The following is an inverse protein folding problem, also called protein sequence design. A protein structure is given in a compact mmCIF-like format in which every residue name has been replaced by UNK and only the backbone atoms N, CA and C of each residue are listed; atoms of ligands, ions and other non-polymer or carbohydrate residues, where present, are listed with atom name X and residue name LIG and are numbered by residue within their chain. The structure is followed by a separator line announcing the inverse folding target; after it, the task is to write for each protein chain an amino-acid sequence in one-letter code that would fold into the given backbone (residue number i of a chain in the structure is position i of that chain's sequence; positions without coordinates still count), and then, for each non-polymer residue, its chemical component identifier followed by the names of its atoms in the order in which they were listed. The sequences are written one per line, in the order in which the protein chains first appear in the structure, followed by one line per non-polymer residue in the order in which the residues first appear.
data_IF_180102531896
#
_entry.id   IF_180102531896
#
_cell.length_a   1.000
_cell.length_b   1.000
_cell.length_c   1.000
_cell.angle_alpha   90.00
_cell.angle_beta   90.00
_cell.angle_gamma   90.00
#
_symmetry.space_group_name_H-M   'P 1'
#
loop_
_entity.id
_entity.type
_entity.pdbx_description
1 polymer ?
#
# COMPACT_ATOMS: atom_id res chain seq x y z
N UNK A 1 -3.62 21.76 23.30
CA UNK A 1 -3.33 21.02 22.13
C UNK A 1 -3.47 22.47 20.98
N UNK A 2 -2.66 22.01 19.73
CA UNK A 2 -2.29 23.27 19.39
C UNK A 2 -2.27 22.50 17.70
N UNK A 3 -3.00 23.30 17.05
CA UNK A 3 -3.21 22.40 15.33
C UNK A 3 -2.81 23.16 14.33
N UNK A 4 -1.74 22.49 13.37
CA UNK A 4 -1.32 23.40 12.47
C UNK A 4 -1.88 22.70 10.83
N UNK A 5 -1.89 23.63 9.90
CA UNK A 5 -2.03 22.96 8.76
C UNK A 5 -0.20 22.35 8.10
N UNK A 6 -0.31 21.62 6.86
CA UNK A 6 1.70 21.78 6.70
C UNK A 6 1.59 22.67 6.08
N UNK A 7 1.13 23.84 5.54
CA UNK A 7 1.88 25.46 5.28
C UNK A 7 2.16 26.18 6.57
N UNK A 8 1.51 26.00 7.61
CA UNK A 8 1.73 26.46 8.94
C UNK A 8 3.13 25.90 9.64
N UNK A 9 3.02 24.57 9.48
CA UNK A 9 4.13 23.82 9.87
C UNK A 9 5.61 23.98 9.28
N UNK A 10 5.00 24.17 7.92
CA UNK A 10 6.52 24.68 6.87
C UNK A 10 6.85 26.05 7.40
N UNK A 11 5.68 27.27 7.15
CA UNK A 11 6.38 28.27 7.99
C UNK A 11 6.83 28.71 9.29
N UNK A 12 6.77 27.60 10.25
CA UNK A 12 7.31 27.86 11.22
C UNK A 12 8.73 26.87 11.70
N UNK A 13 8.69 25.65 10.71
CA UNK A 13 10.02 24.95 10.66
C UNK A 13 11.02 25.39 9.35
N UNK A 14 10.51 25.75 8.41
CA UNK A 14 10.64 25.87 7.38
C UNK A 14 10.89 24.46 5.99
N UNK A 15 11.02 24.76 4.89
CA UNK A 15 10.73 23.44 4.19
C UNK A 15 11.92 22.34 4.49
N UNK A 16 10.76 21.49 5.08
CA UNK A 16 11.62 19.84 5.14
C UNK A 16 11.15 18.83 3.88
N UNK A 17 11.36 17.85 3.84
CA UNK A 17 11.92 16.65 3.18
C UNK A 17 11.14 15.70 3.05
N UNK A 18 9.76 15.61 3.19
CA UNK A 18 8.65 14.94 3.07
C UNK A 18 7.82 15.08 2.25
N UNK A 19 7.72 13.83 1.01
CA UNK A 19 7.17 14.21 0.21
C UNK A 19 5.33 13.55 -0.02
N UNK A 20 5.63 12.38 1.01
CA UNK A 20 4.36 12.04 1.01
C UNK A 20 4.21 11.12 2.28
N UNK A 21 2.45 11.34 2.63
CA UNK A 21 2.13 11.04 4.05
C UNK A 21 0.57 10.49 3.43
N UNK A 22 0.82 9.10 3.12
CA UNK A 22 -0.70 8.25 3.20
C UNK A 22 -1.44 7.41 3.78
N UNK A 23 -2.24 7.06 4.11
CA UNK A 23 -2.87 6.46 5.43
C UNK A 23 -3.85 5.22 4.94
N UNK A 24 -3.57 3.71 4.68
CA UNK A 24 -4.46 2.73 3.92
C UNK A 24 -4.70 2.26 5.50
N UNK A 25 -6.05 1.57 5.46
CA UNK A 25 -6.90 1.21 6.73
C UNK A 25 -7.46 -0.36 6.01
N UNK A 26 -7.55 -1.08 6.98
CA UNK A 26 -8.07 -2.40 6.64
C UNK A 26 -9.35 -2.93 8.36
N UNK A 27 -10.33 -2.15 8.27
CA UNK A 27 -10.93 -2.16 9.40
C UNK A 27 -11.53 -3.32 9.81
N UNK A 28 -11.45 -4.68 9.16
CA UNK A 28 -12.18 -5.76 8.98
C UNK A 28 -10.77 -6.81 9.58
N UNK A 29 -10.11 -6.37 9.18
CA UNK A 29 -8.17 -7.11 9.59
C UNK A 29 -8.10 -6.68 10.90
N UNK A 30 -7.84 -5.05 11.20
CA UNK A 30 -7.74 -4.41 12.26
C UNK A 30 -6.47 -3.94 12.14
N UNK A 31 -5.95 -4.02 10.88
CA UNK A 31 -4.59 -3.16 10.40
C UNK A 31 -5.05 -1.92 9.54
N UNK A 32 -3.72 -1.69 9.42
CA UNK A 32 -3.58 -0.14 8.27
C UNK A 32 -1.37 -0.27 7.81
N UNK A 33 -1.75 0.34 6.70
CA UNK A 33 -0.89 0.80 5.77
C UNK A 33 -0.64 2.08 5.89
N UNK A 34 0.57 2.84 6.33
CA UNK A 34 1.35 3.88 6.17
C UNK A 34 2.39 4.02 5.05
N UNK A 35 2.11 4.58 3.71
CA UNK A 35 2.98 5.03 2.96
C UNK A 35 3.80 6.54 3.77
N UNK A 36 4.95 6.44 3.57
CA UNK A 36 6.04 7.50 4.00
C UNK A 36 6.81 7.62 2.55
N UNK A 37 7.48 8.68 1.97
CA UNK A 37 8.55 9.24 0.96
C UNK A 37 8.94 10.10 1.47
N UNK A 38 10.23 10.16 1.50
CA UNK A 38 11.04 11.27 1.79
C UNK A 38 12.44 11.61 0.80
N UNK A 39 12.87 12.69 0.31
CA UNK A 39 13.75 12.97 -0.04
C UNK A 39 15.12 12.29 -0.51
N UNK A 40 15.33 11.70 0.63
CA UNK A 40 16.40 10.70 1.08
C UNK A 40 16.52 9.04 1.73
N UNK A 41 16.90 8.35 1.37
CA UNK A 41 16.67 7.04 1.55
C UNK A 41 17.28 6.32 3.08
N UNK A 42 18.57 7.69 3.49
CA UNK A 42 19.19 7.00 4.57
C UNK A 42 18.34 7.66 5.67
N UNK A 43 17.50 8.32 5.84
CA UNK A 43 16.42 8.94 6.61
C UNK A 43 15.18 7.97 7.02
N UNK A 44 14.92 6.99 5.97
CA UNK A 44 13.64 6.23 5.59
C UNK A 44 14.10 5.39 6.06
N UNK A 45 15.46 4.50 6.03
CA UNK A 45 16.23 3.26 6.71
C UNK A 45 16.08 3.42 8.20
N UNK A 46 16.60 4.84 8.62
CA UNK A 46 16.68 4.93 10.38
C UNK A 46 15.65 4.75 10.86
N UNK A 47 14.57 5.30 10.19
CA UNK A 47 13.60 5.40 10.67
C UNK A 47 12.46 4.32 11.06
N UNK A 48 12.62 3.33 9.55
CA UNK A 48 12.19 2.21 9.60
C UNK A 48 12.69 0.92 10.80
N UNK A 49 14.27 1.30 10.92
CA UNK A 49 14.52 0.34 12.14
C UNK A 49 14.35 0.85 13.59
N UNK A 50 14.58 2.41 13.55
CA UNK A 50 13.74 2.39 15.06
C UNK A 50 12.20 2.46 15.33
N UNK A 51 11.54 3.00 14.40
CA UNK A 51 10.07 2.38 14.71
C UNK A 51 9.35 0.92 14.92
N UNK A 52 10.08 -0.05 14.25
CA UNK A 52 9.90 -1.35 14.55
C UNK A 52 10.90 -1.27 15.77
N UNK A 53 11.74 -1.30 16.52
CA UNK A 53 12.44 -1.22 17.63
C UNK A 53 11.66 -1.01 19.13
N UNK A 54 11.15 0.22 18.20
CA UNK A 54 10.30 0.99 19.52
C UNK A 54 8.85 0.18 20.06
N UNK A 55 8.28 -0.71 18.96
CA UNK A 55 7.34 -1.82 19.05
C UNK A 55 5.86 -0.28 19.16
N UNK A 56 4.73 -0.62 19.36
CA UNK A 56 3.84 0.19 19.60
C UNK A 56 2.99 -0.56 18.47
N UNK A 57 2.35 0.44 17.59
CA UNK A 57 1.39 -0.21 16.58
C UNK A 57 1.87 -0.71 15.61
N UNK A 58 3.77 -0.55 15.32
CA UNK A 58 4.28 -0.57 14.03
C UNK A 58 4.42 -2.74 14.06
N UNK A 59 3.53 -3.49 13.36
CA UNK A 59 3.65 -4.94 12.86
C UNK A 59 5.69 -4.67 11.69
N UNK A 60 5.57 -4.48 11.29
CA UNK A 60 6.80 -3.95 10.07
C UNK A 60 7.30 -3.24 9.51
N UNK A 61 8.18 -3.07 8.49
CA UNK A 61 8.45 -1.92 7.99
C UNK A 61 9.23 -2.61 6.59
N UNK A 62 8.99 -2.22 5.58
CA UNK A 62 9.37 -2.46 4.63
C UNK A 62 9.82 -1.23 3.67
N UNK A 63 11.28 -1.27 3.09
CA UNK A 63 11.94 -0.17 2.58
C UNK A 63 12.01 0.21 1.04
N UNK A 64 11.28 0.79 0.31
CA UNK A 64 11.67 0.74 -1.17
C UNK A 64 12.24 2.28 -1.88
N UNK A 65 13.83 2.23 -2.20
CA UNK A 65 14.34 3.53 -2.47
C UNK A 65 14.42 4.66 -0.87
N UNK A 66 13.72 5.49 -1.89
CA UNK A 66 13.60 6.55 -0.63
C UNK A 66 12.12 6.24 -0.19
N UNK A 67 11.14 5.18 -0.18
CA UNK A 67 9.65 4.98 0.27
C UNK A 67 9.94 3.98 1.13
N UNK A 68 8.73 3.75 2.52
CA UNK A 68 8.98 3.47 3.11
C UNK A 68 7.25 2.98 3.30
N UNK A 69 6.69 1.39 3.48
CA UNK A 69 5.45 1.30 4.04
C UNK A 69 5.63 0.60 5.39
N UNK A 70 4.69 0.97 6.29
CA UNK A 70 4.47 0.70 7.67
C UNK A 70 3.13 0.01 7.81
N UNK A 71 3.76 -1.35 7.90
CA UNK A 71 2.28 -2.18 8.72
C UNK A 71 2.21 -1.83 10.12
N UNK A 72 1.08 -1.66 10.48
CA UNK A 72 0.46 -0.89 11.48
C UNK A 72 -1.02 -1.70 12.23
N UNK A 73 -1.06 -2.10 14.15
CA UNK A 73 -2.33 -2.27 13.76
C UNK A 73 -3.09 -0.99 14.36
N UNK A 74 -4.56 -1.29 14.04
CA UNK A 74 -5.96 -0.08 14.19
C UNK A 74 -5.48 -0.36 16.04
N UNK A 75 -5.92 1.00 16.43
CA UNK A 75 -5.82 1.13 17.78
C UNK A 75 -4.29 1.91 18.41
N UNK A 76 -4.03 2.24 19.95
CA UNK A 76 -3.48 2.72 20.59
C UNK A 76 -2.43 1.35 21.39
N UNK A 77 -0.96 1.92 21.60
CA UNK A 77 -0.05 0.41 21.67
C UNK A 77 1.01 1.67 22.82
N UNK A 78 1.50 0.57 23.52
CA UNK A 78 2.64 1.11 24.56
C UNK A 78 3.73 0.79 23.68
N UNK A 79 4.28 1.55 23.04
CA UNK A 79 6.06 1.95 22.49
C UNK A 79 7.36 1.92 24.19
N UNK A 80 8.50 1.54 23.63
CA UNK A 80 10.10 1.70 24.67
C UNK A 80 10.26 2.47 23.50
N UNK A 81 10.21 3.97 24.04
CA UNK A 81 11.13 4.89 23.12
C UNK A 81 11.82 5.87 23.96
N UNK A 82 12.76 6.42 23.78
CA UNK A 82 13.55 6.87 24.12
C UNK A 82 15.02 7.17 23.15
N UNK A 83 16.29 7.52 23.84
CA UNK A 83 17.61 7.91 23.19
C UNK A 83 17.78 6.48 22.47
N UNK A 84 18.12 6.06 20.91
CA UNK A 84 17.84 4.58 20.71
C UNK A 84 18.99 4.11 21.27
N UNK A 85 18.90 2.83 21.70
CA UNK A 85 20.13 1.74 22.61
C UNK A 85 18.73 0.81 22.67
N UNK A 86 19.46 -0.45 22.42
CA UNK A 86 19.25 -1.97 22.72
C UNK A 86 17.98 -1.99 21.98
N UNK A 87 16.64 -2.35 22.63
CA UNK A 87 15.24 -2.69 22.07
C UNK A 87 14.84 -1.23 22.49
N UNK A 88 15.11 -0.23 23.02
CA UNK A 88 14.78 1.30 22.71
C UNK A 88 14.71 2.32 21.15
N UNK A 89 13.74 2.65 20.72
CA UNK A 89 13.42 3.30 19.29
C UNK A 89 13.64 4.91 19.60
N UNK A 90 13.85 5.61 18.47
CA UNK A 90 14.52 7.16 18.76
C UNK A 90 13.22 7.61 18.30
N UNK A 91 12.33 6.68 17.66
CA UNK A 91 10.63 7.26 17.43
C UNK A 91 10.10 6.40 17.44
N UNK A 92 8.93 6.88 17.43
CA UNK A 92 7.37 5.11 17.88
C UNK A 92 6.14 5.88 16.99
N UNK A 93 5.49 4.87 16.75
CA UNK A 93 4.12 5.78 16.42
C UNK A 93 3.15 4.44 17.31
N UNK A 94 2.85 5.31 18.27
CA UNK A 94 1.86 4.72 19.85
C UNK A 94 0.52 4.26 18.68
N UNK A 95 -0.03 5.14 17.82
CA UNK A 95 -1.20 4.67 17.52
C UNK A 95 -1.85 5.33 16.30
N UNK A 96 -3.07 3.92 15.44
CA UNK A 96 -3.16 4.39 14.56
C UNK A 96 -4.99 4.34 15.00
N UNK A 97 -5.68 5.29 14.48
CA UNK A 97 -7.47 5.58 15.16
C UNK A 97 -8.58 5.89 13.99
N UNK A 98 -9.50 5.43 13.39
CA UNK A 98 -9.96 6.02 12.67
C UNK A 98 -10.98 7.03 13.09
N UNK A 99 -11.59 8.24 12.93
CA UNK A 99 -12.02 8.83 12.87
C UNK A 99 -13.17 9.57 11.45
N UNK A 100 -14.09 8.25 11.60
CA UNK A 100 -14.83 9.03 10.11
C UNK A 100 -14.37 8.58 8.87
N UNK A 101 -13.98 9.78 8.20
CA UNK A 101 -13.12 10.14 6.89
C UNK A 101 -11.70 10.69 7.08
N UNK A 102 -11.13 10.29 8.27
CA UNK A 102 -9.64 10.87 9.17
C UNK A 102 -9.16 9.52 9.22
N UNK A 103 -8.18 9.65 9.34
CA UNK A 103 -7.12 8.45 10.43
C UNK A 103 -5.71 9.13 10.58
N UNK A 104 -6.04 9.07 12.25
CA UNK A 104 -5.28 9.75 13.25
C UNK A 104 -3.63 8.95 13.76
N UNK A 105 -2.77 9.02 13.56
CA UNK A 105 -2.09 8.23 13.69
C UNK A 105 -1.22 9.57 14.67
N UNK A 106 -0.35 8.75 15.99
CA UNK A 106 0.31 9.32 16.89
C UNK A 106 1.53 8.94 17.32
N UNK A 107 2.20 9.84 16.74
CA UNK A 107 3.90 9.87 17.25
C UNK A 107 4.85 10.16 18.30
N UNK A 108 5.79 9.51 18.99
CA UNK A 108 6.15 9.91 19.48
C UNK A 108 7.88 10.18 19.17
N UNK A 109 8.99 11.00 19.29
CA UNK A 109 10.25 11.56 18.59
C UNK A 109 11.35 12.07 19.45
N UNK A 110 12.87 11.70 19.78
CA UNK A 110 13.61 12.33 20.54
C UNK A 110 14.43 12.94 19.32
N UNK A 111 15.32 13.94 19.87
CA UNK A 111 16.45 14.74 19.52
C UNK A 111 16.25 14.77 17.83
N UNK A 112 16.94 14.71 17.52
CA UNK A 112 16.67 14.60 15.52
C UNK A 112 15.48 13.93 15.39
N UNK A 113 15.22 12.70 15.51
CA UNK A 113 13.84 11.90 15.01
C UNK A 113 12.56 12.80 15.69
N UNK A 114 12.77 13.91 16.56
CA UNK A 114 11.60 14.43 16.77
C UNK A 114 11.30 15.80 15.58
N UNK A 115 12.52 16.07 15.18
CA UNK A 115 12.63 16.60 14.14
C UNK A 115 11.62 16.18 12.84
N UNK A 116 11.89 14.94 12.76
CA UNK A 116 11.30 13.84 12.04
C UNK A 116 9.76 13.99 11.98
N UNK A 117 9.20 13.55 13.18
CA UNK A 117 8.12 13.43 13.54
C UNK A 117 7.34 14.75 13.86
N UNK A 118 7.40 15.80 14.44
CA UNK A 118 7.36 16.79 14.88
C UNK A 118 7.31 17.91 13.97
N UNK A 119 8.15 17.81 12.90
CA UNK A 119 8.31 18.64 11.81
C UNK A 119 8.11 18.64 10.84
N UNK A 120 9.29 17.58 10.32
CA UNK A 120 8.79 16.91 9.04
C UNK A 120 8.16 15.82 8.30
N UNK A 121 7.36 15.20 8.99
CA UNK A 121 6.47 14.43 8.42
C UNK A 121 5.04 15.44 8.39
N UNK A 122 4.80 16.19 9.53
CA UNK A 122 3.36 17.05 9.33
C UNK A 122 3.31 18.01 7.65
N UNK A 123 4.31 18.42 7.44
CA UNK A 123 4.37 19.08 6.06
C UNK A 123 3.99 18.31 4.52
N UNK A 124 3.91 16.72 5.21
CA UNK A 124 4.15 15.19 3.85
C UNK A 124 2.63 16.12 3.28
N UNK A 125 2.62 16.20 1.53
CA UNK A 125 1.39 15.60 1.08
C UNK A 125 0.65 14.53 1.20
N UNK A 126 -0.53 14.96 1.76
CA UNK A 126 -1.67 14.01 2.07
C UNK A 126 -1.82 14.21 4.07
N UNK A 127 -1.03 14.78 4.63
CA UNK A 127 -1.47 15.40 5.86
C UNK A 127 -2.60 16.53 5.42
N UNK A 128 -4.09 16.63 6.53
CA UNK A 128 -4.84 17.53 6.19
C UNK A 128 -4.32 18.35 7.60
N UNK A 129 -3.77 18.02 8.97
CA UNK A 129 -3.60 18.94 9.84
C UNK A 129 -2.46 18.21 10.82
N UNK A 130 -1.60 18.72 11.41
CA UNK A 130 -1.00 18.18 12.90
C UNK A 130 -1.60 19.02 14.10
N UNK A 131 -1.99 17.68 15.15
CA UNK A 131 -2.03 18.46 16.38
C UNK A 131 -0.80 17.77 17.42
N UNK A 132 -0.85 19.10 18.12
CA UNK A 132 0.79 19.48 19.38
C UNK A 132 0.07 18.96 20.70
N UNK A 133 0.21 18.34 21.18
CA UNK A 133 -0.43 18.17 23.24
C UNK A 133 -0.18 19.34 23.82
N UNK A 134 1.11 20.20 23.92
CA UNK A 134 1.90 21.82 24.08
C UNK A 134 2.78 22.39 23.23
N UNK A 135 2.80 23.41 23.63
CA UNK A 135 4.11 24.39 22.91
C UNK A 135 5.52 23.78 22.95
N UNK A 136 5.84 22.93 23.64
CA UNK A 136 7.19 22.12 24.13
C UNK A 136 7.53 21.36 23.12
N UNK A 137 6.03 20.50 22.34
CA UNK A 137 5.84 19.74 21.33
C UNK A 137 6.22 20.53 20.33
N UNK A 138 6.09 21.79 20.32
CA UNK A 138 6.63 22.66 18.91
C UNK A 138 8.32 22.73 19.04
N UNK A 139 8.71 22.52 19.76
CA UNK A 139 10.28 23.15 20.07
C UNK A 139 11.36 21.95 19.77
N UNK A 140 11.07 21.62 18.36
CA UNK A 140 12.15 20.21 18.00
C UNK A 140 13.77 20.35 18.08
N UNK A 141 14.46 18.77 18.29
CA UNK A 141 15.78 19.06 18.11
C UNK A 141 16.18 19.46 19.66
N UNK A 142 17.88 19.08 19.50
CA UNK A 142 18.48 18.85 20.62
C UNK A 142 18.23 17.62 21.56
N UNK A 143 18.06 17.48 22.87
CA UNK A 143 18.13 16.14 23.69
C UNK A 143 16.38 16.68 24.28
N UNK A 144 15.36 16.89 23.36
CA UNK A 144 13.93 17.27 23.77
C UNK A 144 13.58 16.28 22.77
N UNK A 145 11.84 15.73 23.68
CA UNK A 145 11.14 14.87 23.40
C UNK A 145 9.77 15.94 23.26
N UNK A 146 9.11 14.86 21.46
CA UNK A 146 8.21 15.82 21.12
C UNK A 146 7.17 14.85 20.62
N UNK A 147 5.64 15.14 19.98
CA UNK A 147 4.65 14.03 20.29
C UNK A 147 3.98 15.22 19.48
N UNK A 148 3.05 14.56 18.51
CA UNK A 148 2.66 15.01 17.50
C UNK A 148 1.30 14.14 17.11
N UNK A 149 -0.17 14.25 16.71
CA UNK A 149 -1.04 13.35 15.78
C UNK A 149 -0.69 14.07 14.17
N UNK A 150 -0.85 13.32 13.92
CA UNK A 150 -0.99 13.28 12.43
C UNK A 150 -2.49 13.21 11.90
N UNK A 151 -3.26 14.02 10.96
CA UNK A 151 -4.33 13.70 10.53
C UNK A 151 -4.34 13.49 8.57
N UNK A 152 -4.85 12.63 8.74
CA UNK A 152 -4.68 12.34 6.98
C UNK A 152 -6.03 11.83 6.90
N UNK A 153 -6.51 11.91 5.36
CA UNK A 153 -7.67 11.29 4.94
C UNK A 153 -7.47 9.67 5.35
N UNK A 154 -8.55 8.93 5.06
CA UNK A 154 -8.66 7.55 5.22
C UNK A 154 -8.61 7.05 4.20
N UNK A 155 -7.89 6.21 3.69
CA UNK A 155 -7.67 5.58 2.31
C UNK A 155 -8.50 3.77 2.62
N UNK A 156 -8.69 3.36 1.72
CA UNK A 156 -8.34 1.61 1.68
C UNK A 156 -7.87 1.17 0.49
N UNK A 157 -7.59 0.17 0.69
CA UNK A 157 -6.26 -0.55 -0.30
C UNK A 157 -6.92 -1.21 -1.23
N UNK A 158 -6.83 -1.19 -2.58
CA UNK A 158 -7.56 -1.91 -3.50
C UNK A 158 -6.33 -2.41 -4.73
N UNK A 159 -6.05 -4.04 -4.92
CA UNK A 159 -5.51 -4.57 -5.81
C UNK A 159 -5.95 -4.85 -6.94
N UNK A 160 -5.99 -4.92 -7.94
CA UNK A 160 -6.10 -5.36 -9.60
C UNK A 160 -5.73 -6.35 -10.17
N UNK A 161 -5.56 -7.47 -10.66
CA UNK A 161 -4.95 -8.36 -11.27
C UNK A 161 -6.07 -8.24 -12.59
N UNK A 162 -4.85 -8.48 -13.46
CA UNK A 162 -5.22 -7.85 -15.04
C UNK A 162 -4.62 -9.05 -15.68
N UNK A 163 -5.06 -9.93 -16.40
CA UNK A 163 -3.81 -10.88 -17.57
C UNK A 163 -4.94 -11.02 -18.82
N UNK A 164 -4.28 -11.84 -19.34
CA UNK A 164 -4.83 -12.04 -20.55
C UNK A 164 -5.24 -11.34 -22.03
N UNK A 165 -4.86 -9.98 -21.92
CA UNK A 165 -5.12 -8.85 -22.58
C UNK A 165 -4.71 -8.77 -24.06
N UNK A 166 -3.48 -9.86 -23.98
CA UNK A 166 -2.51 -9.61 -25.21
C UNK A 166 -2.99 -11.11 -26.10
N UNK A 167 -2.53 -10.98 -27.59
CA UNK A 167 -2.53 -12.20 -28.33
C UNK A 167 -1.13 -12.44 -28.73
N UNK A 168 -1.10 -13.61 -29.99
CA UNK A 168 0.47 -13.89 -30.34
C UNK A 168 1.23 -12.70 -31.25
N UNK A 169 0.43 -11.68 -31.73
CA UNK A 169 0.40 -11.03 -32.67
C UNK A 169 0.57 -9.19 -32.35
N UNK A 170 -0.36 -9.13 -31.00
CA UNK A 170 -0.86 -7.75 -30.75
C UNK A 170 -1.18 -7.87 -28.93
N UNK A 171 -0.54 -6.38 -28.89
CA UNK A 171 -0.80 -6.49 -26.98
C UNK A 171 0.83 -6.80 -26.32
N UNK A 172 0.10 -6.26 -25.37
CA UNK A 172 1.07 -6.93 -23.93
C UNK A 172 0.07 -6.76 -22.73
N UNK A 173 -0.13 -7.32 -21.63
CA UNK A 173 -0.54 -7.33 -20.37
C UNK A 173 -0.51 -6.44 -19.68
N UNK A 174 1.07 -6.15 -19.47
CA UNK A 174 1.64 -5.09 -18.78
C UNK A 174 2.06 -3.77 -19.15
N UNK A 175 1.64 -3.51 -20.57
CA UNK A 175 1.46 -2.28 -21.15
C UNK A 175 -0.03 -1.53 -20.93
N UNK A 176 -1.10 -2.34 -21.01
CA UNK A 176 -2.60 -2.36 -21.05
C UNK A 176 -2.65 -1.66 -19.41
N UNK A 177 -2.37 -2.57 -18.48
CA UNK A 177 -2.32 -2.28 -17.31
C UNK A 177 -2.06 -0.54 -17.29
N UNK A 178 -0.35 -0.78 -17.04
CA UNK A 178 0.43 0.62 -16.89
C UNK A 178 -0.68 1.72 -17.49
N UNK A 179 -0.20 1.65 -18.70
CA UNK A 179 -1.04 2.76 -19.54
C UNK A 179 -2.39 3.03 -18.61
N UNK A 180 -3.24 1.94 -17.98
CA UNK A 180 -4.64 2.20 -17.73
C UNK A 180 -4.45 2.83 -16.49
N UNK A 181 -3.29 2.71 -15.68
CA UNK A 181 -3.12 3.27 -13.99
C UNK A 181 -2.46 4.53 -14.44
N UNK A 182 -1.73 5.28 -15.47
CA UNK A 182 -1.24 6.44 -15.45
C UNK A 182 -2.12 7.56 -16.45
N UNK A 183 -3.50 6.55 -17.38
CA UNK A 183 -4.40 7.76 -17.41
C UNK A 183 -5.86 7.55 -16.63
N UNK A 184 -5.35 7.13 -15.05
CA UNK A 184 -6.41 7.34 -13.91
C UNK A 184 -5.99 9.01 -13.24
N UNK A 185 -6.94 9.37 -13.40
CA UNK A 185 -7.27 11.17 -13.36
C UNK A 185 -8.51 11.14 -11.79
N UNK A 186 -8.92 10.43 -11.23
CA UNK A 186 -10.17 10.38 -10.53
C UNK A 186 -9.86 10.74 -9.12
N UNK A 187 -10.22 12.10 -8.44
CA UNK A 187 -9.59 12.69 -7.11
C UNK A 187 -9.83 12.20 -5.99
N UNK A 188 -9.08 11.91 -4.70
CA UNK A 188 -9.00 10.30 -4.05
C UNK A 188 -9.03 9.00 -4.56
N UNK A 189 -8.01 8.59 -6.00
CA UNK A 189 -7.57 7.44 -5.98
C UNK A 189 -6.03 8.20 -6.21
N UNK A 190 -5.04 7.01 -5.41
CA UNK A 190 -3.61 7.38 -5.64
C UNK A 190 -3.08 5.89 -6.46
N UNK A 191 -2.52 5.73 -7.32
CA UNK A 191 -1.40 4.44 -7.72
C UNK A 191 -0.42 4.63 -6.58
N UNK A 192 -0.53 3.49 -6.39
CA UNK A 192 0.59 2.94 -5.01
C UNK A 192 2.24 2.22 -6.12
N UNK A 193 2.02 1.39 -6.77
CA UNK A 193 2.33 0.55 -7.96
C UNK A 193 1.77 -0.33 -8.95
N UNK A 194 2.74 -0.45 -9.82
CA UNK A 194 2.33 -1.90 -10.48
C UNK A 194 3.30 -3.46 -10.21
N UNK A 195 2.51 -4.62 -9.65
CA UNK A 195 3.84 -5.67 -9.89
C UNK A 195 3.33 -6.64 -11.33
N UNK A 196 4.35 -7.17 -11.85
CA UNK A 196 4.58 -8.22 -12.82
C UNK A 196 4.38 -9.43 -11.86
N UNK A 197 3.37 -10.28 -12.12
CA UNK A 197 3.11 -11.90 -11.53
C UNK A 197 3.67 -12.80 -12.39
N UNK A 198 4.78 -13.25 -12.29
CA UNK A 198 5.13 -14.62 -12.72
C UNK A 198 4.62 -16.07 -12.42
N UNK A 199 3.47 -16.20 -13.15
CA UNK A 199 2.76 -17.31 -12.99
C UNK A 199 3.38 -18.85 -13.46
N UNK A 200 2.52 -19.73 -13.47
CA UNK A 200 2.86 -21.45 -13.59
C UNK A 200 3.74 -21.42 -15.27
N UNK A 201 4.58 -21.11 -15.79
CA UNK A 201 5.37 -21.29 -17.27
C UNK A 201 4.99 -22.71 -17.64
N UNK A 202 4.67 -24.00 -16.82
CA UNK A 202 4.19 -25.02 -17.54
C UNK A 202 2.49 -25.18 -18.33
N UNK A 203 1.80 -24.15 -17.66
CA UNK A 203 0.34 -23.38 -18.56
C UNK A 203 0.28 -24.10 -20.15
N UNK A 204 -0.51 -25.16 -20.21
CA UNK A 204 -0.76 -25.29 -21.82
C UNK A 204 -1.76 -23.56 -22.32
N UNK A 205 -1.55 -23.06 -23.44
CA UNK A 205 -2.57 -22.39 -23.81
C UNK A 205 -2.16 -20.59 -23.09
N UNK A 206 -1.02 -20.82 -22.45
CA UNK A 206 -0.61 -19.30 -22.42
C UNK A 206 -0.02 -18.00 -23.49
N UNK A 207 0.06 -16.90 -23.07
CA UNK A 207 1.04 -16.12 -23.43
C UNK A 207 2.18 -16.15 -23.44
N UNK A 208 3.64 -16.39 -24.19
CA UNK A 208 4.50 -16.75 -23.85
C UNK A 208 5.16 -16.92 -22.95
N UNK A 209 5.08 -15.87 -21.49
CA UNK A 209 5.80 -15.71 -20.36
C UNK A 209 4.92 -16.27 -19.14
N UNK A 210 3.75 -16.15 -19.53
CA UNK A 210 2.58 -16.32 -18.21
C UNK A 210 2.77 -15.45 -17.52
N UNK A 211 2.50 -14.35 -17.62
CA UNK A 211 2.64 -12.81 -16.33
C UNK A 211 1.71 -12.67 -16.32
N UNK A 212 0.75 -12.21 -15.45
CA UNK A 212 -0.04 -11.23 -15.02
C UNK A 212 0.44 -9.99 -14.83
N UNK A 213 -0.51 -8.81 -14.67
CA UNK A 213 -0.06 -7.28 -13.74
C UNK A 213 -1.34 -7.16 -12.89
N UNK A 214 -0.43 -6.61 -11.63
CA UNK A 214 -1.60 -5.80 -10.71
C UNK A 214 -1.11 -4.62 -10.63
N UNK A 215 -2.22 -3.96 -10.26
CA UNK A 215 -1.93 -2.65 -9.86
C UNK A 215 -2.80 -2.45 -8.67
N UNK A 216 -2.04 -1.77 -7.58
CA UNK A 216 -2.29 -1.12 -6.37
C UNK A 216 -2.60 0.40 -6.29
N UNK A 217 -3.35 0.64 -5.33
CA UNK A 217 -4.23 2.09 -5.76
C UNK A 217 -4.82 1.69 -4.00
N UNK A 218 -4.38 2.88 -3.64
CA UNK A 218 -5.30 3.72 -2.59
C UNK A 218 -6.62 5.00 -2.40
N UNK A 219 -7.66 4.35 -1.95
CA UNK A 219 -9.15 4.63 -2.44
C UNK A 219 -9.63 5.33 -1.57
N UNK A 220 -9.95 6.88 -1.58
CA UNK A 220 -11.14 7.06 -0.42
C UNK A 220 -12.30 5.95 -0.92
N UNK A 221 -13.08 5.52 0.64
CA UNK A 221 -14.16 4.51 0.87
C UNK A 221 -15.09 5.02 -0.65
N UNK A 222 -15.78 6.16 -0.73
CA UNK A 222 -16.43 6.81 -1.67
C UNK A 222 -16.40 6.83 -3.44
N UNK A 223 -14.98 6.35 -3.55
CA UNK A 223 -14.30 6.39 -5.26
C UNK A 223 -14.39 5.30 -5.40
N UNK A 224 -14.42 4.11 -4.69
CA UNK A 224 -14.31 2.72 -5.04
C UNK A 224 -14.61 2.00 -6.37
N UNK A 225 -16.19 2.09 -6.44
CA UNK A 225 -17.01 1.92 -7.39
C UNK A 225 -16.65 2.44 -8.14
N UNK A 226 -16.70 4.03 -8.63
CA UNK A 226 -15.87 4.79 -10.05
C UNK A 226 -14.23 4.38 -10.07
N UNK A 227 -13.52 3.54 -9.41
CA UNK A 227 -12.28 3.46 -9.59
C UNK A 227 -12.22 1.63 -10.68
N UNK A 228 -13.34 0.86 -9.62
CA UNK A 228 -13.58 0.02 -10.32
C UNK A 228 -14.30 -0.44 -11.90
N UNK A 229 -14.93 0.66 -11.62
CA UNK A 229 -16.05 0.81 -13.10
C UNK A 229 -14.97 1.43 -14.15
N UNK A 230 -13.90 2.21 -14.01
CA UNK A 230 -13.33 3.08 -14.98
C UNK A 230 -12.11 2.20 -14.98
N UNK A 231 -11.31 0.93 -14.17
CA UNK A 231 -10.48 -0.13 -14.80
C UNK A 231 -10.78 -0.99 -15.42
N UNK A 232 -12.08 -1.62 -15.41
CA UNK A 232 -12.77 -2.42 -16.17
C UNK A 232 -13.16 -1.88 -16.90
N UNK A 233 -13.94 -0.55 -17.25
CA UNK A 233 -14.19 0.07 -18.58
C UNK A 233 -12.41 0.32 -19.44
N UNK A 234 -11.98 0.37 -18.71
CA UNK A 234 -10.70 0.83 -19.93
C UNK A 234 -9.97 -0.40 -20.39
N UNK A 235 -9.50 -1.53 -19.56
CA UNK A 235 -8.95 -2.65 -19.79
C UNK A 235 -9.58 -3.07 -20.99
N UNK A 236 -11.26 -3.19 -21.25
CA UNK A 236 -12.15 -3.83 -22.04
C UNK A 236 -11.94 -3.17 -23.14
N UNK A 237 -11.61 -1.68 -23.35
CA UNK A 237 -11.99 -0.96 -24.23
C UNK A 237 -10.23 -0.78 -25.16
N UNK A 238 -9.40 -1.31 -24.36
CA UNK A 238 -7.76 -1.39 -24.91
C UNK A 238 -7.35 -3.19 -24.67
N UNK A 239 -8.08 -4.24 -24.85
CA UNK A 239 -7.86 -5.24 -24.37
C UNK A 239 -7.66 -5.89 -25.96
N UNK A 240 -7.18 -7.01 -26.33
CA UNK A 240 -6.77 -7.30 -28.02
C UNK A 240 -7.41 -8.93 -27.88
N UNK A 241 -7.66 -9.34 -26.57
CA UNK A 241 -8.11 -10.47 -26.25
C UNK A 241 -9.72 -10.71 -25.78
N UNK A 242 -10.05 -11.94 -25.88
CA UNK A 242 -11.30 -12.25 -25.66
C UNK A 242 -11.37 -12.96 -24.82
N UNK A 243 -10.51 -13.49 -23.66
CA UNK A 243 -10.03 -14.29 -22.34
C UNK A 243 -9.60 -13.29 -21.32
N UNK A 244 -10.13 -11.89 -21.43
CA UNK A 244 -9.28 -10.68 -20.30
C UNK A 244 -9.54 -11.56 -19.17
N UNK A 245 -9.27 -11.51 -17.85
CA UNK A 245 -9.40 -11.48 -16.83
C UNK A 245 -9.07 -10.13 -16.08
N UNK A 246 -9.85 -9.46 -15.28
CA UNK A 246 -10.23 -8.86 -14.00
C UNK A 246 -10.32 -8.68 -12.60
N UNK A 247 -9.83 -8.85 -12.12
CA UNK A 247 -9.93 -9.31 -10.39
C UNK A 247 -9.45 -8.51 -9.58
N UNK A 248 -10.06 -8.19 -8.57
CA UNK A 248 -10.10 -6.94 -7.90
C UNK A 248 -10.13 -7.54 -6.19
N UNK A 249 -9.65 -6.98 -5.31
CA UNK A 249 -9.26 -7.10 -3.75
C UNK A 249 -9.32 -6.07 -3.03
N UNK A 250 -10.41 -5.89 -2.35
CA UNK A 250 -10.14 -4.92 -1.26
C UNK A 250 -9.65 -5.54 0.55
N UNK A 251 -8.87 -4.52 0.08
CA UNK A 251 -7.78 -5.02 1.77
C UNK A 251 -6.46 -4.90 1.46
N UNK A 252 -5.88 -5.01 2.88
CA UNK A 252 -4.52 -5.08 2.75
C UNK A 252 -3.86 -6.41 3.09
N UNK A 253 -4.36 -7.50 3.54
CA UNK A 253 -4.04 -8.81 3.59
C UNK A 253 -4.80 -9.79 3.39
N UNK A 254 -4.75 -10.75 3.28
CA UNK A 254 -5.78 -11.68 3.02
C UNK A 254 -6.40 -12.47 4.66
N UNK A 255 -6.99 -12.80 4.89
CA UNK A 255 -7.72 -12.76 6.51
C UNK A 255 -7.60 -14.39 6.54
N UNK A 256 -7.09 -15.58 5.67
CA UNK A 256 -7.46 -16.83 5.91
C UNK A 256 -5.90 -16.66 4.81
N UNK A 257 -4.75 -18.06 5.38
CA UNK A 257 -4.70 -18.71 4.47
C UNK A 257 -4.98 -19.58 3.44
N UNK A 258 -4.33 -19.74 1.85
CA UNK A 258 -4.71 -20.13 0.76
C UNK A 258 -4.36 -20.51 0.20
N UNK A 259 -4.27 -22.02 -0.46
CA UNK A 259 -2.87 -22.85 -1.28
C UNK A 259 -2.77 -22.43 -2.54
N UNK A 260 -4.04 -21.57 -3.33
CA UNK A 260 -4.02 -20.92 -4.34
C UNK A 260 -2.51 -19.87 -4.38
N UNK A 261 -2.12 -19.16 -3.29
CA UNK A 261 -0.89 -18.58 -3.66
C UNK A 261 0.37 -19.44 -4.21
N UNK A 262 0.46 -20.67 -3.54
CA UNK A 262 1.47 -21.31 -4.43
C UNK A 262 0.69 -22.42 -5.95
N UNK A 263 -0.25 -22.23 -5.44
CA UNK A 263 -1.17 -23.53 -7.00
C UNK A 263 -1.26 -22.62 -8.25
N UNK A 264 -1.13 -21.09 -8.04
CA UNK A 264 -1.25 -19.99 -9.36
C UNK A 264 0.37 -20.05 -9.87
N UNK A 265 1.14 -20.09 -8.84
CA UNK A 265 2.66 -20.54 -9.66
C UNK A 265 3.70 -21.68 -9.92
N UNK A 266 2.35 -22.69 -9.68
CA UNK A 266 2.94 -24.19 -9.18
C UNK A 266 2.02 -25.60 -10.42
N UNK A 267 0.73 -24.65 -10.58
CA UNK A 267 -0.23 -25.86 -10.64
C UNK A 267 -1.04 -25.99 -12.33
N UNK A 268 -1.69 -26.47 -12.76
CA UNK A 268 -2.63 -26.35 -14.37
C UNK A 268 -3.73 -25.63 -13.22
N UNK A 269 -4.40 -24.83 -13.06
CA UNK A 269 -5.59 -24.58 -12.40
C UNK A 269 -6.68 -24.66 -13.71
N UNK A 270 -7.61 -24.79 -13.44
CA UNK A 270 -9.16 -24.93 -13.82
C UNK A 270 -9.64 -23.54 -13.54
N UNK A 271 -10.74 -22.72 -14.00
CA UNK A 271 -11.52 -21.50 -14.37
C UNK A 271 -12.57 -21.98 -12.98
N UNK A 272 -13.07 -22.99 -12.68
CA UNK A 272 -13.89 -23.38 -11.77
C UNK A 272 -12.74 -23.24 -9.79
N UNK A 273 -12.00 -23.84 -10.20
CA UNK A 273 -10.62 -23.68 -9.21
C UNK A 273 -10.49 -21.90 -9.12
N UNK A 274 -10.26 -21.82 -9.93
CA UNK A 274 -9.63 -19.89 -9.90
C UNK A 274 -11.24 -18.44 -9.48
N UNK A 275 -12.44 -19.49 -9.64
CA UNK A 275 -13.27 -18.62 -9.57
C UNK A 275 -14.09 -19.21 -7.77
N UNK A 276 -13.82 -20.35 -7.41
CA UNK A 276 -13.93 -20.84 -6.04
C UNK A 276 -12.80 -20.34 -4.96
N UNK A 277 -11.77 -20.36 -5.65
CA UNK A 277 -10.73 -19.51 -4.22
C UNK A 277 -10.84 -17.92 -4.18
N UNK A 278 -11.01 -17.67 -5.22
CA UNK A 278 -11.74 -15.74 -5.50
C UNK A 278 -12.62 -15.80 -4.24
N UNK A 279 -13.90 -16.13 -4.86
CA UNK A 279 -15.04 -16.27 -3.52
C UNK A 279 -14.43 -16.53 -2.06
N UNK A 280 -13.70 -17.65 -1.87
CA UNK A 280 -13.04 -17.57 -0.92
C UNK A 280 -12.36 -16.99 0.41
N UNK A 281 -11.63 -16.11 -0.67
CA UNK A 281 -10.98 -14.81 -0.41
C UNK A 281 -11.37 -13.63 -0.41
N UNK A 282 -12.54 -13.41 -0.68
CA UNK A 282 -13.66 -12.28 -1.04
C UNK A 282 -12.93 -11.44 -2.30
N UNK A 283 -12.38 -12.32 -3.31
CA UNK A 283 -11.93 -11.45 -4.58
C UNK A 283 -12.56 -11.53 -5.32
N UNK A 284 -13.47 -10.25 -5.69
CA UNK A 284 -14.38 -9.79 -7.19
C UNK A 284 -13.54 -10.21 -8.49
N UNK A 285 -14.64 -10.61 -9.25
CA UNK A 285 -13.75 -10.81 -11.08
C UNK A 285 -15.11 -9.50 -11.10
N UNK A 286 -14.10 -8.71 -12.40
CA UNK A 286 -14.58 -7.44 -12.59
C UNK A 286 -15.17 -7.87 -14.44
N UNK A 287 -14.68 -8.27 -14.69
CA UNK A 287 -14.74 -9.07 -16.21
C UNK A 287 -15.89 -9.92 -16.14
N UNK A 288 -16.62 -9.43 -17.40
CA UNK A 288 -17.93 -9.94 -18.38
C UNK A 288 -18.03 -11.46 -18.58
N UNK A 289 -16.78 -12.08 -19.56
CA UNK A 289 -16.52 -12.91 -20.33
C UNK A 289 -16.10 -14.31 -19.86
N UNK A 290 -15.97 -14.10 -18.42
CA UNK A 290 -15.78 -15.40 -17.54
C UNK A 290 -14.87 -16.69 -17.68
N UNK A 291 -13.66 -16.24 -18.93
CA UNK A 291 -12.70 -17.46 -19.38
C UNK A 291 -11.36 -17.25 -18.40
N UNK A 292 -10.64 -17.81 -19.46
CA UNK A 292 -9.42 -18.00 -18.70
C UNK A 292 -8.35 -17.41 -18.16
N UNK A 293 -8.68 -16.14 -18.72
CA UNK A 293 -7.98 -14.63 -18.21
C UNK A 293 -7.71 -14.51 -16.44
N UNK A 294 -8.47 -15.20 -16.01
CA UNK A 294 -9.70 -15.18 -14.71
C UNK A 294 -8.48 -15.62 -14.07
N UNK A 295 -7.62 -16.84 -14.16
CA UNK A 295 -7.09 -17.65 -13.07
C UNK A 295 -5.37 -16.95 -13.32
N UNK A 296 -5.00 -15.90 -14.36
CA UNK A 296 -3.91 -15.29 -14.17
C UNK A 296 -4.00 -14.20 -13.60
N UNK A 297 -5.21 -13.49 -13.37
CA UNK A 297 -5.94 -12.04 -13.05
C UNK A 297 -5.81 -12.96 -11.25
N UNK A 298 -6.35 -13.78 -10.89
CA UNK A 298 -6.36 -13.93 -9.83
C UNK A 298 -5.09 -14.37 -8.96
N UNK A 299 -4.16 -14.85 -9.85
CA UNK A 299 -2.66 -14.95 -9.18
C UNK A 299 -1.49 -13.85 -9.50
N UNK A 300 -2.20 -12.70 -10.12
CA UNK A 300 -1.95 -11.32 -9.86
C UNK A 300 -2.20 -10.67 -8.65
N UNK A 301 -3.55 -10.77 -8.27
CA UNK A 301 -4.34 -10.25 -7.25
C UNK A 301 -3.64 -10.91 -6.03
N UNK A 302 -3.22 -11.64 -5.78
CA UNK A 302 -2.81 -12.89 -4.38
C UNK A 302 -1.12 -12.48 -4.50
N UNK A 303 -0.42 -11.90 -5.35
CA UNK A 303 0.68 -11.69 -5.27
C UNK A 303 1.22 -10.69 -5.58
N UNK A 304 -0.02 -9.45 -5.79
CA UNK A 304 0.38 -8.13 -6.12
C UNK A 304 1.21 -7.52 -4.80
N UNK A 305 1.09 -7.70 -3.64
CA UNK A 305 1.75 -7.54 -2.48
C UNK A 305 3.46 -8.04 -2.31
N UNK A 306 3.42 -8.60 -3.05
CA UNK A 306 4.57 -9.79 -2.26
C UNK A 306 6.19 -9.64 -2.60
N UNK A 307 5.94 -7.98 -2.74
CA UNK A 307 7.55 -7.59 -3.26
C UNK A 307 8.26 -7.86 -4.68
N UNK A 308 9.30 -8.29 -4.61
CA UNK A 308 10.15 -8.93 -5.50
C UNK A 308 9.98 -10.76 -5.73
N UNK A 309 9.65 -10.93 -5.16
CA UNK A 309 9.39 -12.27 -5.08
C UNK A 309 7.39 -12.70 -6.06
N UNK A 310 6.92 -11.69 -6.13
CA UNK A 310 6.01 -11.59 -7.01
C UNK A 310 6.39 -12.02 -8.68
N UNK A 311 7.19 -11.37 -9.18
CA UNK A 311 8.11 -11.22 -10.18
C UNK A 311 8.99 -12.66 -10.40
N UNK A 312 9.40 -13.62 -9.69
CA UNK A 312 9.75 -14.98 -9.67
C UNK A 312 8.95 -15.79 -10.09
N UNK A 313 10.02 -17.29 -9.95
CA UNK A 313 8.72 -18.34 -9.90
C UNK A 313 9.26 -18.81 -8.42
N UNK A 314 7.98 -20.00 -8.23
CA UNK A 314 7.76 -20.25 -6.85
C UNK A 314 9.16 -20.71 -6.10
N UNK A 315 9.61 -19.84 -5.07
CA UNK A 315 10.81 -20.33 -4.26
C UNK A 315 11.89 -19.60 -4.60
N UNK A 316 11.56 -18.97 -5.76
CA UNK A 316 13.16 -17.45 -5.95
C UNK A 316 12.91 -16.27 -4.62
N UNK A 317 13.68 -16.04 -4.40
CA UNK A 317 14.00 -14.75 -3.18
C UNK A 317 15.01 -13.81 -3.96
#
# INVERSE_FOLDING_TARGET
MITLKPDDVKKRFGPLFAQKFLVMVDERAGIAEILEQCRARGTIEWDAMNRKRAGGAVTGCDVEGTSMTIHARLGRFSVNFGAAAGDIGGQALEGVEIAGDEVITSWSGIAGAGVGIAACLPQAPGVIRAEYPTEDDLIVGGARTNRVRIVSPRYEKLCFGIDDTDTKTEGATWVTALKCAEACTIEGVEFLNMRLVQLNPAVPHKTTNCVGSALNFAVKPEKIKELQEYICTFVQGHTFSQDTGIACYRGIGFPIESPAFKWVKTEILTLDQAEREAKTLGIEFLDTNGRKGRIGALGAVLWGNMGIEAAGLYGEH
#
